data_IF_507413109417
#
_entry.id   IF_507413109417
#
_cell.length_a   1.000
_cell.length_b   1.000
_cell.length_c   1.000
_cell.angle_alpha   90.00
_cell.angle_beta   90.00
_cell.angle_gamma   90.00
#
_symmetry.space_group_name_H-M   'P 1'
#
loop_
_entity.id
_entity.type
_entity.pdbx_description
1 polymer ?
#
# COMPACT_ATOMS: atom_id res chain seq x y z
N UNK A 1 -36.80 -4.53 -20.03
CA UNK A 1 -37.38 -4.72 -18.14
C UNK A 1 -35.87 -5.31 -17.74
N UNK A 2 -35.82 -3.68 -16.97
CA UNK A 2 -35.99 -3.55 -16.14
C UNK A 2 -35.02 -2.74 -14.96
N UNK A 3 -34.60 -1.83 -14.90
CA UNK A 3 -33.58 -1.46 -14.08
C UNK A 3 -34.50 -0.57 -12.62
N UNK A 4 -34.57 -1.36 -11.73
CA UNK A 4 -34.62 -1.33 -10.51
C UNK A 4 -34.31 0.33 -9.83
N UNK A 5 -35.45 1.19 -9.25
CA UNK A 5 -35.47 2.08 -8.53
C UNK A 5 -34.22 2.04 -7.64
N UNK A 6 -33.06 2.25 -7.41
CA UNK A 6 -31.86 2.04 -6.43
C UNK A 6 -32.03 3.48 -5.35
N UNK A 7 -32.43 3.09 -4.61
CA UNK A 7 -32.34 4.82 -3.53
C UNK A 7 -31.19 4.21 -2.32
N UNK A 8 -30.45 5.44 -2.62
CA UNK A 8 -29.23 6.02 -2.03
C UNK A 8 -29.52 6.08 -0.31
N UNK A 9 -31.02 6.46 0.14
CA UNK A 9 -31.55 6.76 1.06
C UNK A 9 -30.74 5.83 2.15
N UNK A 10 -30.54 5.87 3.26
CA UNK A 10 -30.30 5.04 4.53
C UNK A 10 -31.81 4.54 5.02
N UNK A 11 -32.05 3.25 5.27
CA UNK A 11 -33.28 3.42 6.43
C UNK A 11 -33.24 3.74 7.92
N UNK A 12 -34.24 4.09 8.33
CA UNK A 12 -34.53 4.86 9.80
C UNK A 12 -34.22 3.50 10.80
N UNK A 13 -33.33 3.79 11.44
CA UNK A 13 -32.56 2.96 12.52
C UNK A 13 -34.06 2.53 13.22
N UNK A 14 -34.36 1.26 13.82
CA UNK A 14 -35.10 0.82 14.26
C UNK A 14 -35.49 1.55 16.05
N UNK A 15 -34.10 1.90 16.38
CA UNK A 15 -33.92 2.25 17.81
C UNK A 15 -33.32 3.53 17.99
N UNK A 16 -32.58 3.96 17.03
CA UNK A 16 -31.70 5.01 17.27
C UNK A 16 -32.14 6.41 16.48
N UNK A 17 -32.47 7.76 17.32
CA UNK A 17 -33.16 9.11 17.01
C UNK A 17 -31.94 9.64 15.65
N UNK A 18 -33.11 9.89 15.25
CA UNK A 18 -32.53 11.16 13.89
C UNK A 18 -32.05 12.13 14.17
N UNK A 19 -31.33 12.93 13.82
CA UNK A 19 -31.06 14.45 13.24
C UNK A 19 -30.03 14.74 14.93
N UNK A 20 -28.86 13.62 15.18
CA UNK A 20 -27.95 13.60 16.16
C UNK A 20 -26.78 13.95 14.92
N UNK A 21 -26.06 14.68 15.14
CA UNK A 21 -24.70 14.95 14.71
C UNK A 21 -23.85 13.92 15.25
N UNK A 22 -23.01 13.24 14.80
CA UNK A 22 -21.56 12.71 15.23
C UNK A 22 -20.73 13.41 14.48
N UNK A 23 -19.68 12.94 15.15
CA UNK A 23 -18.07 13.05 14.66
C UNK A 23 -17.13 11.75 14.84
N UNK A 24 -16.61 11.53 13.51
CA UNK A 24 -15.25 10.70 13.68
C UNK A 24 -14.16 11.41 13.34
N UNK A 25 -13.59 11.42 14.68
CA UNK A 25 -11.99 11.50 14.61
C UNK A 25 -11.37 10.51 14.44
N UNK A 26 -10.13 10.15 13.64
CA UNK A 26 -8.99 9.68 13.01
C UNK A 26 -8.12 10.08 13.53
N UNK A 27 -7.47 9.49 14.54
CA UNK A 27 -6.27 9.92 15.20
C UNK A 27 -4.66 9.20 14.14
N UNK A 28 -4.44 9.86 13.43
CA UNK A 28 -3.60 8.91 12.17
C UNK A 28 -2.12 8.79 13.17
N UNK A 29 -1.68 7.11 12.93
CA UNK A 29 -0.59 6.06 13.59
C UNK A 29 -1.31 6.26 14.94
N UNK A 30 -2.45 6.20 15.79
CA UNK A 30 -2.38 5.70 17.24
C UNK A 30 -3.15 4.50 17.25
N UNK A 31 -2.56 3.74 17.95
CA UNK A 31 -2.30 2.19 18.19
C UNK A 31 -2.50 2.05 19.58
N UNK A 32 -3.15 1.18 20.05
CA UNK A 32 -3.14 -0.10 21.54
C UNK A 32 -1.72 -0.65 21.17
N UNK A 33 -0.30 -1.30 22.50
CA UNK A 33 0.60 -1.78 22.79
C UNK A 33 0.22 -1.99 23.80
N UNK A 34 1.39 -2.95 24.14
CA UNK A 34 1.59 -2.91 25.83
C UNK A 34 2.35 -1.96 25.96
N UNK A 35 2.40 -1.49 27.54
CA UNK A 35 3.12 -0.59 28.12
C UNK A 35 4.64 -1.11 27.69
N UNK A 36 5.45 0.35 27.30
CA UNK A 36 6.68 0.23 27.64
C UNK A 36 7.63 1.35 27.50
N UNK A 37 8.84 1.74 27.55
CA UNK A 37 9.17 2.79 27.10
C UNK A 37 9.36 3.44 25.77
N UNK A 38 9.22 2.41 24.91
CA UNK A 38 9.75 3.28 23.67
C UNK A 38 8.20 3.32 22.98
N UNK A 39 6.69 2.93 24.30
CA UNK A 39 6.13 3.29 23.50
C UNK A 39 4.97 4.54 23.78
N UNK A 40 5.62 5.69 22.80
CA UNK A 40 5.05 6.85 22.61
C UNK A 40 3.39 7.38 23.44
N UNK A 41 2.47 6.71 23.15
CA UNK A 41 1.14 6.81 23.46
C UNK A 41 0.50 6.47 24.93
N UNK A 42 1.81 5.60 25.44
CA UNK A 42 1.84 4.53 26.80
C UNK A 42 2.49 6.33 27.41
N UNK A 43 3.56 6.22 27.34
CA UNK A 43 4.47 7.57 27.90
C UNK A 43 3.93 8.78 27.82
N UNK A 44 3.09 9.42 27.06
CA UNK A 44 2.49 10.55 27.05
C UNK A 44 1.34 10.52 28.23
N UNK A 45 1.16 12.52 28.42
CA UNK A 45 0.31 12.12 29.37
C UNK A 45 -0.69 12.72 27.98
N UNK A 46 -2.11 11.56 27.94
CA UNK A 46 -3.34 11.19 27.12
C UNK A 46 -4.33 11.97 28.17
N UNK A 47 -4.84 12.85 29.02
CA UNK A 47 -6.09 12.62 30.04
C UNK A 47 -7.25 12.86 29.14
N UNK A 48 -7.85 13.57 28.04
CA UNK A 48 -8.85 13.42 27.39
C UNK A 48 -9.76 11.44 26.76
N UNK A 49 -8.16 10.95 26.79
CA UNK A 49 -7.96 9.94 26.07
C UNK A 49 -8.18 9.09 27.16
N UNK A 50 -7.35 9.20 27.89
CA UNK A 50 -7.92 8.00 29.57
C UNK A 50 -9.05 8.07 29.82
N UNK A 51 -9.62 9.59 29.82
CA UNK A 51 -11.14 9.64 30.84
C UNK A 51 -12.41 8.83 29.42
N UNK A 52 -12.16 8.90 28.25
CA UNK A 52 -12.66 8.29 27.73
C UNK A 52 -12.60 6.92 27.79
N UNK A 53 -11.17 6.37 27.72
CA UNK A 53 -11.16 4.68 27.69
C UNK A 53 -12.01 3.90 29.42
N UNK A 54 -11.68 4.85 30.34
CA UNK A 54 -12.03 4.53 31.80
C UNK A 54 -13.80 4.87 32.24
N UNK A 55 -13.98 5.96 31.43
CA UNK A 55 -15.17 6.80 32.02
C UNK A 55 -16.41 5.98 31.13
N UNK A 56 -15.94 5.09 30.18
CA UNK A 56 -17.36 4.42 29.70
C UNK A 56 -17.27 3.54 28.80
N UNK A 57 -16.35 2.26 29.74
CA UNK A 57 -15.87 1.45 29.36
C UNK A 57 -16.23 -0.01 28.02
N UNK A 58 -17.84 -0.03 28.70
CA UNK A 58 -18.54 -0.44 27.85
C UNK A 58 -18.81 -0.08 26.11
N UNK A 59 -18.30 0.97 26.01
CA UNK A 59 -17.79 2.15 24.80
C UNK A 59 -17.06 1.89 24.48
N UNK A 60 -15.76 1.27 25.04
CA UNK A 60 -14.56 1.25 24.29
C UNK A 60 -14.37 -0.11 23.91
N UNK A 61 -13.19 0.12 22.43
CA UNK A 61 -13.03 -1.34 21.95
C UNK A 61 -12.14 -1.59 21.01
N UNK A 62 -11.29 -2.19 21.31
CA UNK A 62 -9.72 -2.47 19.66
C UNK A 62 -10.69 -3.11 18.76
N UNK A 63 -9.85 -2.79 17.84
CA UNK A 63 -10.30 -3.60 16.09
C UNK A 63 -9.25 -3.15 15.65
N UNK A 64 -8.71 -4.62 15.07
CA UNK A 64 -7.97 -4.92 14.00
C UNK A 64 -7.81 -3.92 12.67
N UNK A 65 -6.58 -3.19 12.86
CA UNK A 65 -6.24 -2.12 11.43
C UNK A 65 -4.80 -2.42 10.66
N UNK A 66 -4.79 -3.92 10.60
CA UNK A 66 -3.72 -4.36 9.43
C UNK A 66 -4.13 -5.80 9.43
N UNK A 67 -3.42 -6.20 8.51
CA UNK A 67 -3.15 -7.59 7.47
C UNK A 67 -4.94 -7.56 7.14
N UNK A 68 -5.14 -8.53 6.51
CA UNK A 68 -6.42 -9.31 5.98
C UNK A 68 -6.99 -8.45 5.93
N UNK A 69 -7.78 -8.28 7.46
CA UNK A 69 -8.57 -7.23 8.55
C UNK A 69 -9.00 -5.84 7.82
N UNK A 70 -7.87 -5.37 7.09
CA UNK A 70 -8.21 -3.94 5.76
C UNK A 70 -7.73 -4.43 4.63
N UNK A 71 -7.79 -5.34 4.16
CA UNK A 71 -7.72 -6.24 2.90
C UNK A 71 -6.08 -6.29 2.42
N UNK A 72 -5.10 -6.26 3.50
CA UNK A 72 -3.61 -6.41 2.96
C UNK A 72 -3.53 -7.71 2.83
N UNK A 73 -2.60 -8.28 1.94
CA UNK A 73 -2.34 -9.84 1.85
C UNK A 73 -2.05 -10.78 2.71
N UNK A 74 -1.22 -10.48 4.03
CA UNK A 74 -0.72 -11.25 4.68
C UNK A 74 -1.43 -10.71 6.58
N UNK A 75 -1.39 -11.33 7.41
CA UNK A 75 -1.90 -11.17 8.54
C UNK A 75 -0.77 -10.21 9.63
N UNK A 76 0.92 -10.34 8.87
CA UNK A 76 2.35 -9.67 9.60
C UNK A 76 2.28 -8.19 8.79
N UNK A 77 1.19 -8.16 7.32
CA UNK A 77 1.35 -6.70 7.12
C UNK A 77 0.73 -5.21 7.53
N UNK A 78 1.91 -4.59 7.99
CA UNK A 78 1.92 -3.70 8.76
C UNK A 78 0.22 -2.79 8.17
N UNK A 79 -0.91 -1.98 8.86
CA UNK A 79 -1.33 -1.03 8.48
C UNK A 79 -0.97 0.18 8.10
N UNK A 80 -2.04 0.91 6.92
CA UNK A 80 -1.26 2.39 6.76
C UNK A 80 -2.84 3.33 6.78
N UNK A 81 -2.19 4.74 6.19
CA UNK A 81 -3.54 5.30 6.02
C UNK A 81 -4.44 5.17 4.86
N UNK A 82 -4.09 4.83 3.40
CA UNK A 82 -5.06 4.49 3.11
C UNK A 82 -5.95 3.51 3.04
N UNK A 83 -5.31 2.29 3.24
CA UNK A 83 -5.92 0.99 3.52
C UNK A 83 -6.80 1.31 4.89
N UNK A 84 -6.55 1.87 5.60
CA UNK A 84 -7.25 2.79 6.90
C UNK A 84 -8.88 3.25 6.63
N UNK A 85 -8.10 4.64 6.22
CA UNK A 85 -9.19 5.39 5.64
C UNK A 85 -10.25 4.87 4.60
N UNK A 86 -10.21 4.21 3.34
CA UNK A 86 -10.29 2.96 2.60
C UNK A 86 -11.44 2.15 3.41
N UNK A 87 -10.99 1.52 4.10
CA UNK A 87 -11.96 0.47 4.83
C UNK A 87 -13.32 1.03 5.90
N UNK A 88 -12.58 1.93 6.85
CA UNK A 88 -13.31 2.92 7.55
C UNK A 88 -14.74 3.83 6.28
N UNK A 89 -14.35 4.54 5.51
CA UNK A 89 -14.70 5.19 4.92
C UNK A 89 -16.18 4.10 3.56
N UNK A 90 -15.29 2.65 3.25
CA UNK A 90 -16.72 2.59 2.74
C UNK A 90 -17.35 1.00 3.21
N UNK A 91 -17.11 1.13 4.60
CA UNK A 91 -17.90 -0.05 5.51
C UNK A 91 -17.52 -1.04 4.90
N UNK A 92 -16.30 -1.77 4.71
CA UNK A 92 -16.24 -2.96 4.28
C UNK A 92 -14.83 -3.07 3.24
N UNK A 93 -14.47 -4.30 3.34
CA UNK A 93 -12.91 -4.88 3.29
C UNK A 93 -12.98 -5.36 1.73
N UNK A 94 -12.02 -4.61 0.95
CA UNK A 94 -11.49 -4.94 -0.50
C UNK A 94 -9.63 -5.66 -0.64
N UNK A 95 -9.66 -6.03 -1.63
CA UNK A 95 -8.38 -5.81 -1.84
C UNK A 95 -7.89 -4.55 -2.73
N UNK A 96 -7.13 -4.54 -1.81
CA UNK A 96 -6.26 -3.51 -1.72
C UNK A 96 -5.18 -3.47 -3.11
N UNK A 97 -4.65 -2.08 -3.45
CA UNK A 97 -3.50 -2.20 -4.74
C UNK A 97 -2.50 -3.09 -4.70
N UNK A 98 -1.66 -3.25 -3.87
CA UNK A 98 -1.11 -4.47 -4.08
C UNK A 98 -1.24 -5.58 -3.66
N UNK A 99 -2.41 -6.50 -3.67
CA UNK A 99 -3.06 -7.12 -3.86
C UNK A 99 -3.80 -7.84 -4.99
N UNK A 100 -4.16 -6.64 -5.79
CA UNK A 100 -4.62 -6.40 -7.30
C UNK A 100 -3.60 -6.62 -8.29
N UNK A 101 -2.49 -6.11 -7.97
CA UNK A 101 -1.48 -5.81 -8.94
C UNK A 101 -0.79 -7.42 -8.48
N UNK A 102 -0.64 -8.50 -7.66
CA UNK A 102 -0.21 -9.77 -7.12
C UNK A 102 -1.19 -10.80 -8.03
N UNK A 103 -2.04 -10.69 -7.93
CA UNK A 103 -2.76 -11.74 -8.73
C UNK A 103 -3.45 -11.31 -9.89
N UNK A 104 -2.82 -10.02 -10.37
CA UNK A 104 -2.65 -9.77 -12.32
C UNK A 104 -1.25 -9.93 -12.56
N UNK A 105 -0.34 -9.57 -11.85
CA UNK A 105 0.52 -10.48 -11.75
C UNK A 105 0.77 -12.29 -12.48
N UNK A 106 0.25 -13.04 -11.31
CA UNK A 106 -0.07 -14.56 -11.23
C UNK A 106 -0.29 -14.98 -11.87
N UNK A 107 -2.08 -14.29 -12.06
CA UNK A 107 -2.93 -14.78 -13.28
C UNK A 107 -2.39 -14.45 -14.92
N UNK A 108 -1.01 -13.35 -15.23
CA UNK A 108 -0.53 -13.31 -15.84
C UNK A 108 -1.63 -11.54 -17.05
N UNK A 109 -2.89 -11.59 -15.94
CA UNK A 109 -3.38 -10.57 -17.04
C UNK A 109 -2.99 -9.12 -17.03
N UNK A 110 -2.14 -8.70 -16.19
CA UNK A 110 -1.64 -7.60 -16.13
C UNK A 110 -1.11 -7.25 -17.17
N UNK A 111 -0.35 -8.44 -18.26
CA UNK A 111 -0.07 -8.43 -19.56
C UNK A 111 -1.20 -8.29 -20.58
N UNK A 112 -2.18 -8.67 -20.64
CA UNK A 112 -3.05 -8.55 -21.55
C UNK A 112 -3.93 -7.01 -21.71
N UNK A 113 -3.73 -6.26 -20.23
CA UNK A 113 -4.42 -5.14 -19.89
C UNK A 113 -4.33 -3.65 -21.28
N UNK A 114 -5.11 -3.18 -21.67
CA UNK A 114 -4.72 -2.00 -22.17
C UNK A 114 -3.78 -1.08 -22.26
N UNK A 115 -3.53 -0.73 -20.56
CA UNK A 115 -2.09 0.06 -20.33
C UNK A 115 -0.42 -0.89 -20.52
N UNK A 116 -0.57 -2.04 -20.39
CA UNK A 116 0.81 -2.77 -20.76
C UNK A 116 0.51 -2.85 -22.28
N UNK A 117 -0.14 -3.10 -23.18
CA UNK A 117 -0.54 -3.16 -24.54
C UNK A 117 -0.16 -1.78 -25.14
N UNK A 118 -0.32 -0.46 -24.71
CA UNK A 118 0.06 0.50 -24.67
C UNK A 118 1.34 0.98 -24.47
N UNK A 119 1.89 0.78 -23.97
CA UNK A 119 3.65 0.44 -23.38
C UNK A 119 4.37 -0.33 -24.49
N UNK A 120 3.66 -1.52 -24.85
CA UNK A 120 4.52 -2.63 -25.24
C UNK A 120 4.96 -2.44 -26.45
N UNK A 121 4.32 -1.56 -27.34
CA UNK A 121 5.16 -0.86 -29.11
C UNK A 121 6.21 -0.17 -28.81
N UNK A 122 6.39 0.79 -27.67
CA UNK A 122 7.33 1.88 -27.24
C UNK A 122 8.33 1.02 -26.93
N UNK A 123 8.76 -0.04 -26.36
CA UNK A 123 9.97 -0.30 -25.88
C UNK A 123 10.45 -1.84 -26.83
N UNK A 124 10.06 -1.97 -27.80
CA UNK A 124 10.57 -2.91 -28.58
C UNK A 124 11.60 -2.38 -29.57
N UNK A 125 11.79 -0.63 -29.73
CA UNK A 125 13.00 -0.16 -30.33
C UNK A 125 12.98 0.71 -29.72
N UNK A 126 12.55 1.14 -28.93
CA UNK A 126 13.13 2.17 -27.14
C UNK A 126 13.64 1.43 -26.14
N UNK A 127 13.53 2.23 -25.03
CA UNK A 127 14.13 1.84 -23.76
C UNK A 127 12.94 2.05 -23.19
N UNK A 128 12.37 0.57 -21.78
CA UNK A 128 11.28 0.98 -20.81
C UNK A 128 12.35 1.46 -19.85
N UNK A 129 12.04 2.62 -19.04
CA UNK A 129 11.98 3.31 -17.79
C UNK A 129 11.15 2.87 -17.05
N UNK A 130 11.45 2.09 -15.91
CA UNK A 130 10.37 1.89 -14.47
C UNK A 130 11.32 2.36 -13.95
N UNK A 131 10.41 2.97 -13.12
CA UNK A 131 10.66 4.30 -11.73
C UNK A 131 9.69 3.55 -10.58
N UNK A 132 10.23 3.90 -9.67
CA UNK A 132 9.92 3.13 -8.32
C UNK A 132 10.75 3.08 -7.10
N UNK A 133 10.33 2.83 -6.40
CA UNK A 133 10.46 2.60 -4.64
C UNK A 133 10.96 0.95 -4.60
N UNK A 134 12.46 1.21 -4.70
CA UNK A 134 12.73 -0.52 -4.56
C UNK A 134 13.10 -0.88 -3.14
N UNK A 135 12.18 -1.50 -2.30
CA UNK A 135 11.77 -2.12 -1.29
C UNK A 135 11.23 -3.47 -1.34
N UNK A 136 11.16 -4.08 0.23
CA UNK A 136 10.27 -5.39 0.26
C UNK A 136 8.83 -4.50 1.51
N UNK A 137 8.86 -3.43 1.63
CA UNK A 137 8.13 -3.03 2.38
C UNK A 137 6.34 -3.09 2.19
N UNK A 138 5.95 -3.35 0.60
CA UNK A 138 4.45 -3.42 0.46
C UNK A 138 3.35 -2.44 0.40
N UNK A 139 4.00 -1.28 1.03
CA UNK A 139 3.10 -0.21 0.79
C UNK A 139 2.99 0.86 -0.30
N UNK A 140 4.07 1.15 -1.10
CA UNK A 140 4.16 2.23 -2.77
C UNK A 140 4.78 1.01 -3.92
N UNK A 141 5.49 -0.08 -3.32
CA UNK A 141 5.98 -0.69 -4.51
C UNK A 141 6.36 -2.27 -3.82
N UNK A 142 6.40 -2.93 -4.55
CA UNK A 142 7.70 -4.27 -3.81
C UNK A 142 8.78 -4.97 -4.93
N UNK A 143 9.91 -5.17 -4.50
CA UNK A 143 10.86 -5.77 -5.24
C UNK A 143 10.36 -6.64 -6.36
N UNK A 144 10.09 -7.77 -5.58
CA UNK A 144 9.30 -9.11 -6.33
C UNK A 144 8.63 -9.08 -7.40
N UNK A 145 7.36 -7.68 -7.28
CA UNK A 145 6.48 -7.24 -8.20
C UNK A 145 7.54 -6.42 -9.43
N UNK A 146 8.67 -6.15 -9.66
CA UNK A 146 9.21 -5.54 -10.22
C UNK A 146 10.41 -6.37 -11.10
N UNK A 147 10.54 -7.62 -10.19
CA UNK A 147 11.59 -8.93 -10.16
C UNK A 147 10.51 -9.60 -11.67
N UNK A 148 9.00 -9.29 -11.22
CA UNK A 148 8.00 -10.65 -12.14
C UNK A 148 7.74 -9.41 -13.54
N UNK A 149 8.48 -8.48 -13.76
CA UNK A 149 8.49 -7.41 -14.98
C UNK A 149 9.51 -7.91 -16.28
N UNK A 150 10.47 -8.35 -15.50
CA UNK A 150 11.72 -8.30 -15.45
C UNK A 150 12.01 -9.53 -17.07
N UNK A 151 11.41 -10.66 -17.04
CA UNK A 151 11.35 -11.65 -18.04
C UNK A 151 10.75 -11.40 -19.07
N UNK A 152 9.74 -10.42 -18.94
CA UNK A 152 8.85 -10.60 -20.06
C UNK A 152 8.74 -9.20 -21.29
N UNK A 153 10.08 -8.27 -20.32
CA UNK A 153 10.66 -7.07 -20.90
C UNK A 153 12.24 -7.75 -21.75
N UNK A 154 12.49 -8.91 -21.34
CA UNK A 154 14.18 -9.31 -21.17
C UNK A 154 14.46 -8.90 -22.80
N UNK A 155 13.43 -8.85 -24.07
CA UNK A 155 13.98 -8.29 -25.63
C UNK A 155 14.27 -7.05 -25.85
N UNK A 156 14.12 -6.20 -24.29
CA UNK A 156 14.38 -4.61 -24.63
C UNK A 156 15.39 -3.96 -23.35
N UNK A 157 15.97 -2.77 -24.12
CA UNK A 157 16.67 -2.27 -22.57
C UNK A 157 15.61 -1.45 -21.62
N UNK A 158 16.40 -2.36 -20.55
CA UNK A 158 15.35 -1.19 -19.25
C UNK A 158 16.24 -0.88 -18.59
N UNK A 159 15.80 0.49 -18.27
CA UNK A 159 16.24 1.39 -17.25
C UNK A 159 15.85 1.06 -15.85
N UNK A 160 16.05 1.19 -15.05
CA UNK A 160 15.56 1.06 -13.52
C UNK A 160 16.21 2.50 -12.37
N UNK A 161 14.86 3.11 -12.14
CA UNK A 161 15.40 4.64 -11.34
C UNK A 161 14.86 4.37 -10.04
N UNK A 162 15.32 4.45 -8.90
CA UNK A 162 14.83 4.64 -7.55
C UNK A 162 14.86 5.88 -7.21
N UNK A 163 13.67 6.45 -6.49
CA UNK A 163 13.38 7.35 -5.35
C UNK A 163 14.02 7.08 -4.49
N UNK A 164 15.25 7.44 -3.63
CA UNK A 164 15.94 7.15 -2.80
C UNK A 164 15.65 7.74 -1.75
N UNK A 165 14.62 7.98 -0.56
CA UNK A 165 14.83 7.78 1.06
C UNK A 165 15.10 6.14 1.80
N UNK A 166 16.55 6.49 2.27
CA UNK A 166 17.13 5.90 3.71
C UNK A 166 17.35 4.38 2.58
N UNK A 167 18.31 3.81 3.18
CA UNK A 167 18.84 2.34 3.51
C UNK A 167 18.59 1.37 2.66
N UNK A 168 17.25 1.09 2.76
CA UNK A 168 16.56 -0.24 2.40
C UNK A 168 17.07 -0.43 0.65
N UNK A 169 17.25 0.87 0.13
CA UNK A 169 17.18 1.20 -1.38
C UNK A 169 18.29 -0.25 -1.91
N UNK A 170 19.77 -0.08 -1.03
CA UNK A 170 21.14 -0.77 -1.58
C UNK A 170 20.77 -2.10 -1.57
N UNK A 171 20.21 -2.87 -0.83
CA UNK A 171 19.38 -4.39 -0.90
C UNK A 171 18.72 -4.65 -2.34
N UNK A 172 17.94 -3.60 -2.05
CA UNK A 172 16.99 -4.14 -3.49
C UNK A 172 17.58 -4.02 -4.85
N UNK A 173 18.36 -2.74 -4.99
CA UNK A 173 18.97 -2.75 -6.17
C UNK A 173 20.37 -3.69 -6.76
N UNK A 174 20.88 -4.56 -5.22
CA UNK A 174 21.88 -5.36 -5.50
C UNK A 174 21.21 -6.69 -5.86
N UNK A 175 19.85 -6.90 -5.67
CA UNK A 175 19.28 -7.98 -6.05
C UNK A 175 18.38 -7.92 -7.24
N UNK A 176 17.94 -6.92 -7.46
CA UNK A 176 17.56 -6.71 -8.80
C UNK A 176 18.77 -6.75 -10.23
N UNK A 177 19.70 -6.11 -9.74
CA UNK A 177 21.13 -5.91 -10.21
C UNK A 177 21.50 -7.59 -10.71
N UNK A 178 21.48 -8.14 -9.96
CA UNK A 178 21.82 -9.62 -10.01
C UNK A 178 21.14 -10.74 -10.55
N UNK A 179 19.65 -10.39 -10.29
CA UNK A 179 18.62 -11.14 -11.76
C UNK A 179 18.78 -10.65 -12.94
N UNK A 180 18.93 -9.19 -13.51
CA UNK A 180 19.41 -8.80 -14.88
C UNK A 180 20.41 -9.15 -15.37
N UNK A 181 21.44 -10.01 -14.30
CA UNK A 181 23.04 -9.76 -14.85
C UNK A 181 22.68 -11.85 -15.31
N UNK A 182 21.87 -12.73 -14.02
CA UNK A 182 21.76 -13.47 -14.59
C UNK A 182 20.30 -14.04 -15.37
N UNK A 183 19.85 -12.99 -16.35
CA UNK A 183 18.89 -13.11 -17.19
C UNK A 183 19.75 -11.93 -18.50
N UNK A 184 20.85 -12.14 -18.71
CA UNK A 184 21.91 -11.63 -19.71
C UNK A 184 21.57 -10.11 -19.74
N UNK A 185 21.11 -9.79 -18.73
CA UNK A 185 20.48 -7.75 -19.34
C UNK A 185 21.67 -7.17 -19.46
N UNK A 186 21.51 -6.11 -20.04
CA UNK A 186 23.10 -4.99 -20.22
C UNK A 186 22.69 -3.92 -18.63
N UNK A 187 23.58 -4.11 -17.41
CA UNK A 187 22.89 -3.45 -16.50
C UNK A 187 24.34 -2.48 -16.20
N UNK A 188 23.97 -0.86 -15.93
CA UNK A 188 24.78 -0.07 -16.54
C UNK A 188 24.47 0.45 -14.95
N UNK A 189 25.78 0.95 -14.06
CA UNK A 189 25.48 1.63 -12.51
C UNK A 189 24.37 2.24 -12.77
N UNK A 190 24.39 2.56 -11.71
CA UNK A 190 23.70 4.02 -11.21
C UNK A 190 24.64 5.40 -11.53
N UNK A 191 24.62 6.18 -12.11
CA UNK A 191 24.95 7.61 -12.48
C UNK A 191 24.24 8.09 -11.11
N UNK A 192 25.95 8.04 -10.22
CA UNK A 192 25.76 8.78 -8.77
C UNK A 192 25.32 10.30 -9.04
N UNK A 193 23.91 10.74 -8.98
CA UNK A 193 23.69 12.46 -8.99
C UNK A 193 24.76 13.16 -8.23
N UNK A 194 25.60 13.52 -8.41
CA UNK A 194 26.26 14.66 -7.37
C UNK A 194 25.45 15.17 -5.98
N UNK A 195 25.46 14.67 -4.94
CA UNK A 195 24.48 15.59 -3.98
C UNK A 195 25.41 16.71 -3.48
N UNK A 196 25.19 17.58 -4.81
CA UNK A 196 25.77 18.89 -4.95
C UNK A 196 25.27 19.18 -5.38
N UNK A 197 23.85 20.01 -4.85
CA UNK A 197 23.39 21.44 -5.04
C UNK A 197 22.67 22.06 -3.39
N UNK A 198 23.39 23.03 -3.23
CA UNK A 198 23.18 23.89 -2.06
C UNK A 198 21.95 23.82 -1.08
#
# INVERSE_FOLDING_TARGET
>A
MGSSDFSWKLPDHPKLPKGKTIAVVVLDGWGEANPNEYNCIHIAETPTMDSLKKGAPEHWRLVRAHGKAVGLPTEDDMGNSEVGHNALGAGRIFAQGAKLVDLALESGKIFEGEGFNYIKESFVTGTLHLIGLLSDGGVHSRLDQVQLLLPIVQQNRIVINTDTELFLAETGLVSVEHQMREMGLDVKAPVETDKKAE
#
